data_IF_453961256224
#
_entry.id   IF_453961256224
#
_cell.length_a   1.000
_cell.length_b   1.000
_cell.length_c   1.000
_cell.angle_alpha   90.00
_cell.angle_beta   90.00
_cell.angle_gamma   90.00
#
_symmetry.space_group_name_H-M   'P 1'
#
loop_
_entity.id
_entity.type
_entity.pdbx_description
1 polymer ?
#
# COMPACT_ATOMS: atom_id res chain seq x y z
N UNK A 1 4.58 18.00 2.97
CA UNK A 1 4.82 16.06 2.66
C UNK A 1 3.89 15.96 3.47
N UNK A 2 3.15 15.60 4.29
CA UNK A 2 2.50 15.02 5.17
C UNK A 2 1.05 15.20 4.12
N UNK A 3 0.51 16.42 3.62
CA UNK A 3 -0.98 15.66 2.77
C UNK A 3 -0.90 14.56 1.34
N UNK A 4 0.27 14.71 0.91
CA UNK A 4 0.62 13.58 0.07
C UNK A 4 0.07 12.48 0.55
N UNK A 5 1.04 11.97 1.52
CA UNK A 5 0.96 10.49 2.39
C UNK A 5 -0.37 10.77 3.19
N UNK A 6 -1.18 11.34 3.92
CA UNK A 6 -2.31 11.08 4.55
C UNK A 6 -3.27 11.36 3.14
N UNK A 7 -3.30 11.67 1.97
CA UNK A 7 -4.04 11.43 0.71
C UNK A 7 -3.77 10.27 0.14
N UNK A 8 -3.11 9.69 0.09
CA UNK A 8 -2.34 8.42 -0.38
C UNK A 8 -2.98 7.51 0.62
N UNK A 9 -2.99 7.51 1.83
CA UNK A 9 -3.79 6.44 2.89
C UNK A 9 -4.95 6.25 2.17
N UNK A 10 -5.72 7.76 2.50
CA UNK A 10 -6.93 8.07 2.07
C UNK A 10 -7.33 7.10 1.18
N UNK A 11 -6.60 7.36 -0.25
CA UNK A 11 -7.11 6.75 -1.49
C UNK A 11 -7.03 5.47 -1.58
N UNK A 12 -5.82 4.81 -0.79
CA UNK A 12 -5.48 3.36 -0.47
C UNK A 12 -6.60 2.48 0.16
N UNK A 13 -7.07 3.71 1.43
CA UNK A 13 -8.12 2.78 2.04
C UNK A 13 -9.59 2.82 0.80
N UNK A 14 -9.79 4.07 0.06
CA UNK A 14 -11.12 3.95 -0.76
C UNK A 14 -10.82 2.67 -1.54
N UNK A 15 -9.81 2.60 -2.49
CA UNK A 15 -9.61 1.60 -3.03
C UNK A 15 -9.36 0.09 -3.01
N UNK A 16 -8.76 0.55 -1.44
CA UNK A 16 -8.80 -1.28 -0.68
C UNK A 16 -10.38 -1.69 -0.35
N UNK A 17 -11.13 -0.92 -0.01
CA UNK A 17 -12.34 -1.34 0.19
C UNK A 17 -13.17 -1.55 -1.08
N UNK A 18 -13.04 -0.86 -2.36
CA UNK A 18 -13.49 -1.17 -3.33
C UNK A 18 -13.08 -2.66 -4.25
N UNK A 19 -11.54 -2.25 -4.06
CA UNK A 19 -10.88 -3.69 -4.26
C UNK A 19 -11.57 -4.87 -3.69
N UNK A 20 -12.22 -4.56 -2.47
CA UNK A 20 -12.50 -6.06 -1.15
C UNK A 20 -14.19 -6.69 -2.14
N UNK A 21 -14.92 -5.26 -2.28
CA UNK A 21 -16.13 -5.22 -2.89
C UNK A 21 -16.21 -5.51 -3.98
N UNK A 22 -15.45 -5.47 -5.13
CA UNK A 22 -15.93 -6.15 -6.80
C UNK A 22 -15.07 -7.08 -6.68
N UNK A 23 -14.08 -7.36 -5.81
CA UNK A 23 -13.58 -8.63 -5.33
C UNK A 23 -14.62 -10.17 -4.84
N UNK A 24 -15.47 -9.83 -4.13
CA UNK A 24 -15.98 -10.70 -3.20
C UNK A 24 -17.59 -10.67 -3.85
N UNK A 25 -17.84 -9.73 -4.33
CA UNK A 25 -19.30 -9.45 -5.79
C UNK A 25 -18.70 -10.51 -7.09
N UNK A 26 -17.42 -9.78 -7.39
CA UNK A 26 -17.30 -10.73 -8.67
C UNK A 26 -17.12 -11.83 -8.71
N UNK A 27 -16.63 -12.91 -7.23
CA UNK A 27 -16.32 -14.19 -7.32
C UNK A 27 -17.40 -14.80 -6.85
N UNK A 28 -18.67 -14.36 -6.16
CA UNK A 28 -19.74 -14.93 -5.45
C UNK A 28 -20.65 -14.71 -7.00
N UNK A 29 -20.88 -13.93 -7.72
CA UNK A 29 -21.28 -14.00 -8.79
C UNK A 29 -20.69 -14.14 -10.18
N UNK A 30 -19.61 -14.99 -10.25
CA UNK A 30 -18.72 -15.17 -11.34
C UNK A 30 -19.06 -14.73 -12.57
N UNK A 31 -19.00 -13.09 -12.42
CA UNK A 31 -18.86 -12.11 -13.33
C UNK A 31 -17.62 -12.19 -13.91
N UNK A 32 -17.35 -11.87 -15.35
CA UNK A 32 -16.28 -12.06 -15.73
C UNK A 32 -15.49 -10.58 -15.61
N UNK A 33 -16.37 -9.52 -15.97
CA UNK A 33 -16.55 -7.91 -15.95
C UNK A 33 -16.23 -7.37 -14.37
N UNK A 34 -16.64 -7.88 -13.43
CA UNK A 34 -16.32 -7.59 -11.80
C UNK A 34 -15.34 -7.81 -11.23
N UNK A 35 -14.42 -9.33 -12.25
CA UNK A 35 -13.55 -10.13 -12.03
C UNK A 35 -12.61 -9.24 -12.61
N UNK A 36 -12.75 -8.67 -13.70
CA UNK A 36 -11.45 -7.57 -14.39
C UNK A 36 -11.06 -6.64 -13.88
N UNK A 37 -12.52 -6.31 -13.07
CA UNK A 37 -12.74 -4.80 -12.37
C UNK A 37 -11.74 -5.04 -11.30
N UNK A 38 -12.27 -6.13 -10.70
CA UNK A 38 -11.08 -6.72 -8.99
C UNK A 38 -9.71 -6.86 -9.06
N UNK A 39 -9.26 -7.36 -10.80
CA UNK A 39 -8.19 -7.58 -10.78
C UNK A 39 -7.50 -6.41 -11.05
N UNK A 40 -7.80 -4.63 -11.95
CA UNK A 40 -7.28 -4.15 -12.17
C UNK A 40 -7.43 -2.75 -11.15
N UNK A 41 -8.41 -3.21 -9.50
CA UNK A 41 -8.51 -2.47 -8.35
C UNK A 41 -7.26 -2.85 -7.60
N UNK A 42 -6.98 -4.29 -7.55
CA UNK A 42 -5.78 -4.70 -7.00
C UNK A 42 -4.47 -4.08 -7.40
N UNK A 43 -4.01 -3.93 -8.87
CA UNK A 43 -3.29 -3.44 -9.18
C UNK A 43 -2.88 -2.07 -9.07
N UNK A 44 -4.12 -1.21 -8.71
CA UNK A 44 -3.88 0.20 -8.64
C UNK A 44 -3.62 0.71 -7.06
N UNK A 45 -4.60 -0.46 -6.06
CA UNK A 45 -4.31 -0.81 -4.61
C UNK A 45 -2.52 -0.74 -4.22
N UNK A 46 -1.76 -1.76 -5.44
CA UNK A 46 -0.64 -1.84 -4.53
C UNK A 46 -0.15 -0.78 -5.57
N UNK A 47 -0.53 0.35 -6.13
CA UNK A 47 0.65 1.59 -6.40
C UNK A 47 -0.16 2.34 -5.61
N UNK A 48 -1.03 2.67 -5.01
CA UNK A 48 -1.43 4.00 -4.36
C UNK A 48 -0.67 3.27 -2.74
N UNK A 49 -0.64 2.20 -1.92
CA UNK A 49 -0.04 1.97 -1.25
C UNK A 49 1.41 2.06 -1.37
N UNK A 50 2.28 1.42 -2.57
CA UNK A 50 3.97 1.81 -2.38
C UNK A 50 3.91 3.26 -2.41
N UNK A 51 3.28 4.40 -3.02
CA UNK A 51 3.29 5.64 -3.49
C UNK A 51 3.38 6.08 -2.12
N UNK A 52 2.29 5.75 -0.80
CA UNK A 52 2.08 5.71 0.60
C UNK A 52 3.71 5.48 1.12
N UNK A 53 3.93 4.31 0.66
CA UNK A 53 5.39 3.67 1.97
C UNK A 53 6.47 4.41 1.18
N UNK A 54 6.50 4.88 0.17
CA UNK A 54 7.85 5.82 -0.49
C UNK A 54 7.29 6.91 0.74
N UNK A 55 6.22 7.74 0.00
CA UNK A 55 6.38 9.17 0.99
C UNK A 55 6.86 9.08 2.27
N UNK A 56 5.99 7.96 2.57
CA UNK A 56 6.51 8.02 4.36
C UNK A 56 8.02 7.61 4.50
N UNK A 57 8.88 6.90 3.79
CA UNK A 57 10.05 6.51 3.83
C UNK A 57 10.79 7.90 3.82
N UNK A 58 10.63 8.39 2.29
CA UNK A 58 11.17 9.92 2.41
C UNK A 58 10.60 11.12 3.10
N UNK A 59 10.04 10.81 4.13
CA UNK A 59 9.39 11.82 5.24
C UNK A 59 10.21 11.48 6.64
N UNK A 60 10.75 10.12 7.05
CA UNK A 60 11.53 9.78 7.66
C UNK A 60 12.84 9.90 7.32
N UNK A 61 13.49 10.07 6.40
CA UNK A 61 15.02 10.13 5.76
C UNK A 61 15.06 12.03 6.09
N UNK A 62 13.53 12.55 5.59
CA UNK A 62 14.06 14.25 5.36
C UNK A 62 13.74 14.52 7.05
N UNK A 63 13.48 13.98 7.67
CA UNK A 63 13.31 14.05 9.70
C UNK A 63 12.18 15.14 9.49
N UNK A 64 11.44 14.67 8.74
CA UNK A 64 10.22 16.16 8.42
C UNK A 64 9.45 15.57 9.82
N UNK A 65 9.60 16.24 11.46
CA UNK A 65 9.07 16.14 12.40
C UNK A 65 7.46 16.34 12.42
N UNK A 66 7.29 17.36 11.22
CA UNK A 66 6.10 17.31 10.57
C UNK A 66 4.78 16.53 11.17
N UNK A 67 5.32 15.65 11.00
CA UNK A 67 4.54 14.35 11.21
C UNK A 67 5.11 14.06 12.24
N UNK A 68 3.64 13.61 13.29
CA UNK A 68 3.41 12.85 14.06
C UNK A 68 4.25 11.38 14.28
N UNK A 69 4.03 10.77 13.32
CA UNK A 69 5.01 9.12 13.01
C UNK A 69 6.57 9.39 13.33
N UNK A 70 6.79 10.15 12.08
CA UNK A 70 8.48 11.01 12.27
C UNK A 70 8.68 10.76 13.21
N UNK A 71 7.82 12.09 14.06
CA UNK A 71 8.56 12.79 15.57
C UNK A 71 8.52 12.11 16.95
N UNK A 72 7.63 10.64 16.67
CA UNK A 72 7.56 10.35 17.44
C UNK A 72 8.34 8.60 18.01
N UNK A 73 8.78 8.19 16.01
CA UNK A 73 9.72 6.99 16.01
C UNK A 73 10.76 7.65 15.10
N UNK A 74 11.28 8.54 15.23
CA UNK A 74 12.60 8.91 14.52
C UNK A 74 13.15 10.09 15.66
N UNK A 75 14.78 10.38 15.73
CA UNK A 75 15.43 11.27 16.15
C UNK A 75 16.63 11.97 15.61
N UNK A 76 16.92 13.20 15.49
CA UNK A 76 18.37 13.77 14.85
C UNK A 76 19.15 12.99 14.89
N UNK A 77 19.54 12.08 15.81
CA UNK A 77 20.30 11.04 16.00
C UNK A 77 20.99 10.27 15.08
N UNK A 78 19.61 9.23 14.99
CA UNK A 78 19.27 8.38 14.44
C UNK A 78 20.03 7.68 13.50
N UNK A 79 21.24 7.12 13.39
CA UNK A 79 22.23 6.30 11.68
C UNK A 79 20.78 5.92 10.88
N UNK A 80 21.46 6.08 9.99
CA UNK A 80 20.62 6.38 8.79
C UNK A 80 20.10 4.79 8.31
N UNK A 81 21.05 4.04 8.75
CA UNK A 81 20.73 2.80 8.61
C UNK A 81 19.70 1.96 9.43
N UNK A 82 19.49 2.81 10.29
CA UNK A 82 17.89 2.43 11.20
C UNK A 82 16.82 3.25 10.69
N UNK A 83 16.52 4.14 9.86
CA UNK A 83 16.21 4.80 9.22
C UNK A 83 14.77 4.11 8.19
N UNK A 84 15.40 3.27 7.55
CA UNK A 84 14.96 2.34 7.54
C UNK A 84 14.18 1.31 8.27
N UNK A 85 14.45 0.98 9.42
CA UNK A 85 13.85 0.21 10.21
C UNK A 85 12.60 0.98 11.16
N UNK A 86 12.69 2.86 10.82
CA UNK A 86 11.37 3.27 11.12
C UNK A 86 10.57 3.34 10.80
N UNK A 87 10.16 2.71 9.46
CA UNK A 87 9.20 2.43 8.92
C UNK A 87 8.36 1.34 9.40
N UNK A 88 8.82 0.56 9.84
CA UNK A 88 8.23 -1.07 10.26
C UNK A 88 8.12 -1.00 12.15
N UNK A 89 8.91 0.03 12.35
CA UNK A 89 8.92 0.27 13.96
C UNK A 89 7.37 0.54 14.53
N UNK A 90 6.63 1.27 14.10
CA UNK A 90 5.54 0.86 14.95
C UNK A 90 4.20 0.27 13.97
N UNK A 91 3.11 0.04 15.03
CA UNK A 91 2.12 -0.44 14.40
C UNK A 91 1.12 -0.35 12.80
N UNK A 92 1.10 1.29 13.22
CA UNK A 92 0.46 1.76 11.80
C UNK A 92 1.77 1.52 10.78
N UNK A 93 3.27 1.90 10.82
CA UNK A 93 3.84 1.53 9.52
C UNK A 93 4.06 0.27 9.58
N UNK A 94 3.89 -0.64 10.07
CA UNK A 94 4.08 -2.31 9.67
C UNK A 94 2.66 -2.50 9.10
N UNK A 95 1.64 -1.77 9.37
CA UNK A 95 0.34 -2.13 8.82
C UNK A 95 0.84 -2.25 7.16
N UNK A 96 1.25 -0.78 7.35
CA UNK A 96 1.10 -0.02 5.82
C UNK A 96 2.31 -0.59 5.09
N UNK A 97 3.44 -1.16 5.76
CA UNK A 97 4.46 -2.45 4.92
C UNK A 97 3.95 -3.70 4.27
N UNK A 98 2.88 -4.40 5.60
CA UNK A 98 2.66 -5.54 5.15
C UNK A 98 0.97 -5.50 3.82
N UNK A 99 0.39 -4.28 4.41
CA UNK A 99 -0.79 -3.93 2.99
C UNK A 99 -0.05 -3.73 1.86
N UNK A 100 0.93 -3.06 1.49
CA UNK A 100 1.67 -3.01 0.07
C UNK A 100 2.33 -4.30 -0.12
N UNK A 101 3.12 -5.14 0.64
CA UNK A 101 3.10 -6.87 0.54
C UNK A 101 2.47 -7.40 0.01
N UNK A 102 1.45 -7.77 1.06
CA UNK A 102 -0.11 -8.17 0.37
C UNK A 102 -0.64 -8.03 -1.19
N UNK A 103 -0.49 -6.81 -0.98
CA UNK A 103 -1.17 -6.01 -2.41
C UNK A 103 0.10 -6.60 -3.84
N UNK A 104 1.02 -6.60 -3.36
CA UNK A 104 2.14 -6.98 -4.27
C UNK A 104 2.24 -8.59 -4.06
N UNK A 105 1.69 -9.03 -3.58
CA UNK A 105 1.52 -10.88 -3.72
C UNK A 105 0.10 -10.86 -4.74
N UNK A 106 -0.84 -10.18 -4.35
CA UNK A 106 -2.22 -10.32 -5.06
C UNK A 106 -1.86 -9.40 -6.75
N UNK A 107 -1.29 -8.68 -7.06
CA UNK A 107 -1.54 -7.95 -8.12
C UNK A 107 -0.32 -8.84 -9.06
N UNK A 108 0.85 -9.49 -8.27
CA UNK A 108 1.35 -10.78 -8.90
C UNK A 108 0.61 -11.77 -9.34
N UNK A 109 0.40 -12.43 -8.36
CA UNK A 109 -0.71 -13.46 -8.39
C UNK A 109 -1.27 -13.17 -10.02
N UNK A 110 -2.17 -12.14 -9.88
CA UNK A 110 -2.79 -12.30 -10.99
C UNK A 110 -2.33 -11.32 -12.51
N UNK A 111 -1.50 -11.12 -12.11
CA UNK A 111 -0.16 -10.80 -13.54
C UNK A 111 0.29 -11.77 -14.21
N UNK A 112 0.78 -12.52 -13.21
CA UNK A 112 1.16 -14.30 -13.62
C UNK A 112 0.49 -15.37 -14.21
N UNK A 113 -1.01 -15.14 -13.31
CA UNK A 113 -1.69 -16.19 -13.60
C UNK A 113 -2.70 -15.77 -15.18
N UNK A 114 -2.89 -14.43 -15.01
CA UNK A 114 -3.44 -14.36 -16.54
C UNK A 114 -3.15 -14.92 -17.97
N UNK A 115 -1.78 -14.70 -17.54
CA UNK A 115 -0.85 -15.46 -19.06
C UNK A 115 -1.30 -16.84 -19.23
N UNK A 116 -1.37 -17.60 -18.13
CA UNK A 116 -1.34 -19.32 -18.10
C UNK A 116 -2.96 -19.56 -18.36
N UNK A 117 -3.90 -19.13 -18.49
CA UNK A 117 -5.66 -18.99 -19.02
C UNK A 117 -5.97 -18.19 -20.01
N UNK A 118 -5.10 -17.79 -20.99
CA UNK A 118 -5.52 -16.65 -21.96
C UNK A 118 -5.06 -18.08 -23.39
N UNK A 119 -5.24 -19.22 -23.35
CA UNK A 119 -5.47 -20.33 -24.19
C UNK A 119 -6.60 -21.15 -24.21
#
# INVERSE_FOLDING_TARGET
MGLLGQLSLWLAFLVGLWGAITGFVGGAHQRPDLQQSARNATVALFGALLVAVISLEVAIFRHDFSLQYVAGRTSRNLPTFYLWSALYSGQEGSLLFWAAVLSLFGAMTQLLTSRRHRA
#
